data_IF_865579706432
#
_entry.id   IF_865579706432
#
_cell.length_a   1.000
_cell.length_b   1.000
_cell.length_c   1.000
_cell.angle_alpha   90.00
_cell.angle_beta   90.00
_cell.angle_gamma   90.00
#
_symmetry.space_group_name_H-M   'P 1'
#
loop_
_entity.id
_entity.type
_entity.pdbx_description
1 polymer ?
#
# COMPACT_ATOMS: atom_id res chain seq x y z
N UNK A 1 -19.71 -12.62 53.87
CA UNK A 1 -18.41 -12.64 54.52
C UNK A 1 -18.18 -13.97 54.79
N UNK A 2 -17.56 -14.79 53.45
CA UNK A 2 -17.00 -15.78 53.79
C UNK A 2 -15.48 -15.79 53.23
N UNK A 3 -14.44 -16.80 54.18
CA UNK A 3 -13.25 -17.14 54.12
C UNK A 3 -12.98 -18.54 54.22
N UNK A 4 -11.28 -19.21 53.35
CA UNK A 4 -11.07 -20.13 53.55
C UNK A 4 -10.82 -21.36 52.05
N UNK A 5 -9.84 -21.39 52.22
CA UNK A 5 -8.19 -21.07 52.13
C UNK A 5 -7.37 -21.45 50.50
N UNK A 6 -6.21 -20.97 50.88
CA UNK A 6 -5.08 -21.41 50.25
C UNK A 6 -4.71 -22.99 50.23
N UNK A 7 -4.63 -23.58 49.55
CA UNK A 7 -3.12 -24.88 49.75
C UNK A 7 -2.66 -24.70 48.06
N UNK A 8 -1.16 -24.76 48.25
CA UNK A 8 -0.61 -25.08 47.43
C UNK A 8 -0.52 -26.94 46.75
N UNK A 9 -0.04 -27.34 45.97
CA UNK A 9 1.08 -29.08 45.69
C UNK A 9 1.73 -28.83 43.91
N UNK A 10 3.01 -28.78 44.22
CA UNK A 10 3.92 -29.22 43.23
C UNK A 10 3.21 -30.58 42.49
N UNK A 11 3.62 -30.43 41.17
CA UNK A 11 4.78 -31.59 40.77
C UNK A 11 5.37 -31.81 39.46
N UNK A 12 6.55 -31.84 39.73
CA UNK A 12 7.67 -31.66 39.20
C UNK A 12 7.83 -33.18 38.19
N UNK A 13 8.12 -33.31 37.34
CA UNK A 13 8.83 -34.27 36.25
C UNK A 13 9.78 -33.80 35.22
N UNK A 14 11.07 -34.18 35.74
CA UNK A 14 12.36 -33.88 34.67
C UNK A 14 11.74 -35.05 33.76
N UNK A 15 12.68 -34.51 32.06
CA UNK A 15 13.98 -35.31 31.91
C UNK A 15 13.78 -35.89 30.57
N UNK A 16 14.82 -35.48 29.42
CA UNK A 16 15.80 -35.94 29.14
C UNK A 16 16.48 -35.69 27.80
N UNK A 17 17.95 -35.22 27.99
CA UNK A 17 18.70 -34.55 26.66
C UNK A 17 18.53 -35.83 25.51
N UNK A 18 18.69 -34.65 24.08
CA UNK A 18 19.14 -35.57 22.99
C UNK A 18 19.99 -34.33 22.08
N UNK A 19 21.35 -34.45 22.30
CA UNK A 19 22.26 -33.51 20.97
C UNK A 19 22.32 -34.76 19.92
N UNK A 20 22.29 -34.45 18.54
CA UNK A 20 22.31 -34.66 17.77
C UNK A 20 23.64 -33.54 16.38
N UNK A 21 25.19 -33.77 17.12
CA UNK A 21 25.43 -33.62 15.71
C UNK A 21 25.25 -34.09 14.47
N UNK A 22 25.06 -33.71 13.49
CA UNK A 22 25.40 -33.60 11.85
C UNK A 22 26.84 -33.55 11.57
N UNK A 23 27.00 -34.75 10.85
CA UNK A 23 28.12 -33.77 10.14
C UNK A 23 28.16 -33.77 8.68
N UNK A 24 29.20 -32.73 8.10
CA UNK A 24 29.32 -32.20 7.11
C UNK A 24 29.61 -33.30 6.11
N UNK A 25 28.79 -33.27 5.00
CA UNK A 25 29.54 -34.52 3.78
C UNK A 25 29.72 -33.55 2.54
N UNK A 26 30.84 -33.37 1.97
CA UNK A 26 31.76 -33.03 1.70
C UNK A 26 30.82 -33.67 -0.42
N UNK A 27 30.31 -32.91 -0.71
CA UNK A 27 30.24 -32.95 -2.80
C UNK A 27 31.02 -32.08 -3.52
N UNK A 28 31.86 -32.54 -4.38
CA UNK A 28 32.53 -31.94 -5.51
C UNK A 28 31.65 -31.02 -6.57
N UNK A 29 32.49 -30.24 -6.65
CA UNK A 29 32.65 -29.72 -7.99
C UNK A 29 31.23 -29.60 -9.31
N UNK A 30 30.60 -28.95 -8.84
CA UNK A 30 29.98 -28.37 -10.71
C UNK A 30 30.49 -26.31 -11.07
N UNK A 31 31.09 -26.75 -11.88
CA UNK A 31 31.68 -25.36 -11.88
C UNK A 31 30.28 -24.46 -13.42
N UNK A 32 30.11 -23.64 -11.74
CA UNK A 32 28.93 -22.85 -12.51
C UNK A 32 30.22 -21.36 -13.00
N UNK A 33 29.43 -21.76 -14.60
CA UNK A 33 30.13 -20.13 -15.26
C UNK A 33 29.58 -19.10 -14.62
N UNK A 34 30.19 -17.80 -14.12
CA UNK A 34 29.70 -16.62 -13.62
C UNK A 34 28.78 -15.87 -14.86
N UNK A 35 27.60 -15.51 -14.27
CA UNK A 35 27.18 -15.30 -15.18
C UNK A 35 27.85 -13.72 -15.39
N UNK A 36 27.57 -13.08 -16.74
CA UNK A 36 28.26 -12.04 -17.01
C UNK A 36 27.59 -10.85 -16.25
N UNK A 37 28.67 -9.88 -15.36
CA UNK A 37 27.63 -9.17 -14.71
C UNK A 37 27.34 -8.03 -15.50
N UNK A 38 26.12 -7.79 -15.79
CA UNK A 38 25.69 -6.70 -16.78
C UNK A 38 26.15 -5.61 -15.51
N UNK A 39 26.03 -4.09 -16.29
CA UNK A 39 26.66 -3.26 -15.22
C UNK A 39 25.05 -2.92 -15.26
N UNK A 40 25.03 -2.60 -13.63
CA UNK A 40 24.25 -1.57 -12.97
C UNK A 40 24.25 -0.69 -13.26
N UNK A 41 23.30 0.27 -13.82
CA UNK A 41 23.36 1.89 -13.84
C UNK A 41 23.78 2.04 -12.50
N UNK A 42 24.69 3.08 -12.43
CA UNK A 42 25.51 3.61 -10.84
C UNK A 42 24.14 4.70 -10.77
N UNK A 43 22.86 3.91 -9.89
CA UNK A 43 21.56 4.30 -9.04
C UNK A 43 22.23 5.13 -7.71
N UNK A 44 23.78 5.44 -7.79
CA UNK A 44 24.11 6.66 -6.82
C UNK A 44 23.11 8.02 -6.72
N UNK A 45 21.82 7.69 -6.56
CA UNK A 45 21.16 8.91 -5.74
C UNK A 45 22.08 9.28 -4.59
N UNK A 46 21.99 10.65 -5.07
CA UNK A 46 22.78 11.37 -3.97
C UNK A 46 21.68 11.46 -2.78
N UNK A 47 22.02 11.16 -1.33
CA UNK A 47 21.25 11.21 -0.38
C UNK A 47 21.07 12.69 -0.11
N UNK A 48 19.06 12.76 -0.37
CA UNK A 48 19.09 14.42 -0.09
C UNK A 48 18.30 14.84 -1.29
N UNK A 49 18.10 14.60 -2.99
CA UNK A 49 17.50 15.08 -3.36
C UNK A 49 16.34 14.18 -3.85
N UNK A 50 14.98 14.56 -2.94
CA UNK A 50 13.36 14.37 -2.89
C UNK A 50 13.31 14.95 -4.29
N UNK A 51 13.15 14.49 -5.22
CA UNK A 51 12.45 15.11 -6.17
C UNK A 51 10.91 15.13 -6.32
N UNK A 52 10.13 16.02 -5.73
CA UNK A 52 8.76 16.02 -6.03
C UNK A 52 7.94 14.96 -6.90
N UNK A 53 7.06 14.46 -7.36
CA UNK A 53 6.70 12.51 -7.93
C UNK A 53 6.44 13.75 -9.05
N UNK A 54 6.78 12.63 -10.27
CA UNK A 54 6.82 13.13 -11.51
C UNK A 54 5.24 13.13 -12.11
N UNK A 55 4.79 14.39 -11.92
CA UNK A 55 3.17 14.30 -12.07
C UNK A 55 2.26 13.23 -11.90
N UNK A 56 1.88 12.73 -10.68
CA UNK A 56 1.30 12.48 -9.41
C UNK A 56 -0.35 11.58 -10.73
N UNK A 57 -1.18 10.81 -10.79
CA UNK A 57 -2.25 10.38 -11.57
C UNK A 57 -2.99 10.18 -10.00
N UNK A 58 -4.21 11.06 -10.05
CA UNK A 58 -4.87 10.54 -8.79
C UNK A 58 -6.29 10.77 -8.73
N UNK A 59 -6.89 9.65 -8.27
CA UNK A 59 -8.73 10.12 -8.63
C UNK A 59 -9.40 10.31 -6.56
N UNK A 60 -10.18 11.03 -6.28
CA UNK A 60 -10.62 10.95 -5.15
C UNK A 60 -11.87 10.76 -5.05
N UNK A 61 -12.49 9.77 -4.12
CA UNK A 61 -13.89 9.75 -3.91
C UNK A 61 -13.54 9.96 -2.31
N UNK A 62 -14.56 11.38 -1.58
CA UNK A 62 -14.68 11.37 -1.03
C UNK A 62 -16.00 12.20 -0.39
N UNK A 63 -16.19 12.10 0.84
CA UNK A 63 -18.14 11.86 1.16
C UNK A 63 -17.72 13.18 1.98
N UNK A 64 -19.29 13.48 2.70
CA UNK A 64 -18.96 14.39 3.64
C UNK A 64 -18.51 14.05 5.21
N UNK A 65 -17.71 15.06 5.82
CA UNK A 65 -17.78 15.25 6.80
C UNK A 65 -18.33 14.46 8.21
N UNK A 66 -19.38 13.90 8.40
CA UNK A 66 -20.70 14.08 8.92
C UNK A 66 -20.62 12.56 8.99
N UNK A 67 -20.12 11.69 8.14
CA UNK A 67 -20.17 10.25 7.92
C UNK A 67 -18.58 9.58 7.92
N UNK A 68 -18.20 8.66 8.06
CA UNK A 68 -16.82 8.06 7.55
C UNK A 68 -16.99 6.79 7.24
N UNK A 69 -15.94 6.80 6.38
CA UNK A 69 -15.37 4.80 5.65
C UNK A 69 -15.04 4.06 6.92
N UNK A 70 -15.55 2.94 6.71
CA UNK A 70 -14.86 2.18 7.87
C UNK A 70 -14.49 0.75 7.49
N UNK A 71 -14.83 0.65 6.33
CA UNK A 71 -13.66 -0.39 4.81
C UNK A 71 -14.04 0.03 3.98
N UNK A 72 -12.17 -0.67 2.99
CA UNK A 72 -12.52 -0.25 1.54
C UNK A 72 -11.94 -2.10 1.14
N UNK A 73 -12.66 -2.37 -0.39
CA UNK A 73 -12.35 -3.53 -0.59
C UNK A 73 -11.92 -2.87 -1.91
N UNK A 74 -11.04 -3.42 -2.93
CA UNK A 74 -10.86 -3.46 -4.28
C UNK A 74 -10.20 -4.23 -4.50
N UNK A 75 -9.97 -4.76 -5.90
CA UNK A 75 -9.27 -5.58 -6.54
C UNK A 75 -8.32 -4.79 -7.52
N UNK A 76 -6.79 -5.28 -8.10
CA UNK A 76 -6.26 -4.76 -9.57
C UNK A 76 -5.66 -5.62 -9.53
N UNK A 77 -5.02 -5.73 -11.25
CA UNK A 77 -4.36 -6.97 -11.33
C UNK A 77 -2.96 -6.40 -11.69
N UNK A 78 -1.79 -6.93 -11.01
CA UNK A 78 -0.38 -6.48 -11.21
C UNK A 78 0.04 -6.39 -12.72
N UNK A 79 0.39 -4.97 -12.73
CA UNK A 79 0.66 -4.63 -14.78
C UNK A 79 1.99 -4.93 -14.92
N UNK A 80 2.11 -5.10 -16.26
CA UNK A 80 3.43 -5.40 -17.09
C UNK A 80 4.52 -4.79 -16.12
N UNK A 81 5.95 -5.41 -15.87
CA UNK A 81 6.87 -4.79 -14.94
C UNK A 81 7.33 -3.55 -16.57
N UNK A 82 7.67 -2.36 -15.82
CA UNK A 82 7.81 -1.57 -16.22
C UNK A 82 9.34 -1.15 -16.16
N UNK A 83 9.93 -0.08 -17.28
CA UNK A 83 11.41 -0.08 -17.01
C UNK A 83 12.22 0.20 -16.01
N UNK A 84 13.56 -0.15 -16.09
CA UNK A 84 14.35 -0.39 -14.53
C UNK A 84 14.87 1.45 -14.39
N UNK A 85 13.81 2.23 -14.29
CA UNK A 85 14.23 3.71 -14.22
C UNK A 85 12.49 4.35 -12.98
N UNK A 86 13.72 5.14 -11.66
CA UNK A 86 12.75 5.83 -10.71
C UNK A 86 11.77 4.32 -10.14
N UNK A 87 10.95 5.10 -9.05
CA UNK A 87 10.15 4.12 -8.46
C UNK A 87 8.88 4.08 -8.99
N UNK A 88 8.12 3.52 -9.00
CA UNK A 88 6.35 3.33 -9.66
C UNK A 88 5.61 2.57 -8.18
N UNK A 89 5.14 3.65 -7.75
CA UNK A 89 3.75 3.50 -6.78
C UNK A 89 2.60 2.87 -7.11
N UNK A 90 2.01 2.27 -7.09
CA UNK A 90 0.22 1.88 -7.58
C UNK A 90 -0.16 1.27 -6.37
N UNK A 91 -1.33 1.79 -5.87
CA UNK A 91 -2.41 1.95 -4.81
C UNK A 91 -3.60 2.54 -4.51
N UNK A 92 -4.65 1.53 -3.86
CA UNK A 92 -5.91 2.64 -3.40
C UNK A 92 -5.39 2.96 -2.11
N UNK A 93 -6.08 4.27 -1.56
CA UNK A 93 -5.75 4.31 0.16
C UNK A 93 -6.94 5.40 0.34
N UNK A 94 -6.42 5.64 1.98
CA UNK A 94 -7.82 6.45 2.68
C UNK A 94 -7.18 7.39 3.57
N UNK A 95 -7.82 8.25 3.54
CA UNK A 95 -7.22 9.29 3.64
C UNK A 95 -8.16 10.75 4.98
N UNK A 96 -7.83 11.24 5.62
CA UNK A 96 -8.51 11.83 6.90
C UNK A 96 -9.48 13.35 5.67
N UNK A 97 -10.19 14.07 6.07
CA UNK A 97 -10.84 15.00 5.47
C UNK A 97 -10.91 16.25 6.14
N UNK A 98 -10.33 17.32 6.12
CA UNK A 98 -10.76 18.73 6.95
C UNK A 98 -12.50 18.60 7.23
N UNK A 99 -12.39 18.77 8.86
CA UNK A 99 -13.73 18.66 9.59
C UNK A 99 -14.45 17.49 9.73
N UNK A 100 -13.80 16.16 9.14
CA UNK A 100 -14.16 15.15 10.07
C UNK A 100 -13.65 14.92 11.17
N UNK A 101 -14.33 13.85 11.15
CA UNK A 101 -14.60 13.35 13.18
C UNK A 101 -13.02 13.35 13.57
N UNK A 102 -12.49 13.79 14.75
CA UNK A 102 -11.19 13.87 14.50
C UNK A 102 -10.11 13.69 13.77
N UNK A 103 -10.32 14.80 12.84
CA UNK A 103 -9.02 14.61 11.84
C UNK A 103 -7.78 14.60 11.54
N UNK A 104 -7.13 15.29 12.78
CA UNK A 104 -5.39 15.34 12.99
C UNK A 104 -5.34 15.18 14.15
N UNK A 105 -5.40 13.75 14.50
CA UNK A 105 -5.04 13.68 15.95
C UNK A 105 -3.30 12.83 16.06
N UNK A 106 -3.09 12.81 14.68
CA UNK A 106 -1.59 11.94 14.18
C UNK A 106 -0.82 12.11 13.35
N UNK A 107 -1.64 13.45 12.30
CA UNK A 107 -1.04 14.12 10.96
C UNK A 107 -2.36 13.87 10.26
N UNK A 108 -2.06 13.89 8.94
CA UNK A 108 -2.71 13.55 7.85
C UNK A 108 -1.70 12.64 6.62
N UNK A 109 -1.80 11.59 7.78
CA UNK A 109 -1.29 10.20 7.15
C UNK A 109 -2.57 9.46 6.30
N UNK A 110 -1.76 8.71 5.27
CA UNK A 110 -2.45 7.96 4.32
C UNK A 110 -2.34 6.29 4.54
N UNK A 111 -3.51 5.28 4.58
CA UNK A 111 -3.79 4.12 4.82
C UNK A 111 -3.65 3.41 3.56
N UNK A 112 -2.13 3.11 3.10
CA UNK A 112 -2.64 2.80 1.91
C UNK A 112 -1.55 1.32 1.25
N UNK A 113 -2.45 0.17 1.18
CA UNK A 113 -1.30 -0.56 0.28
C UNK A 113 -0.70 -0.57 -1.01
N UNK A 114 0.66 -0.64 -1.04
CA UNK A 114 1.79 -0.18 -2.07
C UNK A 114 2.42 -1.20 -2.70
N UNK A 115 1.44 -1.53 -4.24
CA UNK A 115 2.38 -2.10 -4.88
C UNK A 115 3.55 -1.34 -5.79
N UNK A 116 4.64 -1.56 -5.22
CA UNK A 116 5.83 -0.96 -5.80
C UNK A 116 7.09 -1.54 -6.83
N UNK A 117 7.53 -0.88 -7.78
CA UNK A 117 8.41 -1.67 -8.42
C UNK A 117 9.80 -0.30 -8.72
N UNK A 118 10.57 -0.68 -8.13
CA UNK A 118 11.86 0.47 -7.57
C UNK A 118 12.02 -0.04 -5.96
N UNK A 119 12.63 0.80 -5.40
CA UNK A 119 12.83 1.28 -4.08
C UNK A 119 11.74 1.73 -3.04
N UNK A 120 11.49 1.80 -2.32
CA UNK A 120 10.96 2.22 -1.33
C UNK A 120 11.34 2.55 0.48
N UNK A 121 11.00 3.30 0.90
CA UNK A 121 11.16 3.71 3.02
C UNK A 121 10.87 2.59 3.40
N UNK A 122 9.51 1.64 2.92
CA UNK A 122 9.03 1.02 4.07
C UNK A 122 8.31 -0.62 2.61
N UNK A 123 8.59 -1.80 3.03
CA UNK A 123 9.10 -2.20 4.74
C UNK A 123 10.56 -2.58 4.86
N UNK A 124 11.28 -2.03 5.69
CA UNK A 124 12.92 -2.37 6.04
C UNK A 124 13.66 -3.21 4.44
N UNK A 125 12.48 -4.73 4.97
CA UNK A 125 12.96 -6.08 4.27
C UNK A 125 11.97 -5.44 3.31
N UNK A 126 12.90 -5.22 1.99
CA UNK A 126 12.06 -5.27 0.35
C UNK A 126 12.94 -6.42 -0.61
N UNK A 127 11.86 -6.99 -1.26
CA UNK A 127 13.12 -7.74 -2.55
C UNK A 127 13.86 -6.63 -3.27
N UNK A 128 15.22 -7.05 -3.74
CA UNK A 128 15.76 -6.22 -4.45
C UNK A 128 14.98 -5.12 -5.33
N UNK A 129 15.47 -3.96 -5.45
CA UNK A 129 15.11 -3.45 -6.68
C UNK A 129 15.25 -3.75 -7.94
N UNK A 130 13.66 -3.57 -8.74
CA UNK A 130 13.55 -4.02 -10.17
C UNK A 130 13.83 -5.83 -10.20
N UNK A 131 13.93 -6.26 -8.99
CA UNK A 131 13.94 -7.72 -9.10
C UNK A 131 12.33 -8.32 -9.47
N UNK A 132 11.30 -7.35 -8.62
CA UNK A 132 10.11 -8.33 -8.88
C UNK A 132 8.81 -6.99 -8.41
N UNK A 133 8.08 -7.26 -9.21
CA UNK A 133 6.85 -6.15 -8.50
C UNK A 133 6.67 -6.89 -6.69
N UNK A 134 6.64 -6.29 -5.83
CA UNK A 134 6.26 -6.59 -4.46
C UNK A 134 5.36 -5.80 -3.96
N UNK A 135 4.49 -6.22 -3.15
CA UNK A 135 3.58 -5.34 -1.78
C UNK A 135 3.61 -5.83 -0.90
N UNK A 136 3.53 -4.12 -0.21
CA UNK A 136 3.13 -4.15 1.40
C UNK A 136 2.07 -3.36 1.83
N UNK A 137 1.43 -4.14 2.89
CA UNK A 137 0.58 -2.94 3.69
C UNK A 137 1.39 -1.73 4.34
N UNK A 138 0.83 -0.63 4.04
CA UNK A 138 1.25 0.24 4.86
C UNK A 138 0.87 1.43 5.07
N UNK A 139 1.48 2.63 6.08
CA UNK A 139 0.22 3.91 6.69
C UNK A 139 1.75 4.97 6.34
N UNK A 140 1.69 6.16 5.69
CA UNK A 140 2.67 6.89 5.52
C UNK A 140 2.12 8.21 5.87
N UNK A 141 3.10 9.09 6.60
CA UNK A 141 2.34 10.63 6.83
C UNK A 141 3.94 11.27 7.15
N UNK A 142 3.58 12.22 7.23
CA UNK A 142 4.84 13.36 6.83
C UNK A 142 4.37 14.41 7.66
N UNK A 143 3.60 14.37 8.70
CA UNK A 143 3.68 14.92 9.99
C UNK A 143 4.75 14.82 11.17
N UNK A 144 4.53 15.65 12.35
CA UNK A 144 5.63 15.44 13.09
C UNK A 144 5.62 14.68 14.36
N UNK A 145 4.25 13.55 14.50
CA UNK A 145 4.22 12.56 15.50
C UNK A 145 5.00 11.35 15.73
N UNK A 146 5.98 11.64 16.18
CA UNK A 146 7.57 10.64 15.61
C UNK A 146 6.50 8.88 16.09
N UNK A 147 5.59 8.50 16.83
CA UNK A 147 4.75 7.09 16.71
C UNK A 147 3.84 7.03 15.43
N UNK A 148 4.01 8.29 14.61
CA UNK A 148 3.09 8.29 13.18
C UNK A 148 3.71 8.77 12.01
N UNK A 149 4.65 9.70 12.06
CA UNK A 149 5.22 10.19 11.40
C UNK A 149 6.27 8.57 10.24
N UNK A 150 6.72 9.43 9.13
CA UNK A 150 7.64 8.48 8.03
C UNK A 150 6.60 7.24 7.33
N UNK A 151 7.24 6.73 7.12
CA UNK A 151 6.55 5.43 6.32
C UNK A 151 6.47 3.92 7.30
N UNK A 152 5.11 3.33 7.83
CA UNK A 152 5.65 2.30 8.51
C UNK A 152 4.26 1.34 7.54
N UNK A 153 4.86 -0.14 8.10
CA UNK A 153 4.38 -1.15 7.19
C UNK A 153 4.37 -2.13 7.97
N UNK A 154 3.60 -3.62 7.50
CA UNK A 154 3.89 -4.90 7.85
C UNK A 154 5.02 -5.26 6.58
N UNK A 155 4.85 -6.75 6.68
CA UNK A 155 6.32 -7.52 5.58
C UNK A 155 5.72 -7.06 4.08
N UNK A 156 6.40 -6.87 3.15
CA UNK A 156 6.34 -7.49 1.76
C UNK A 156 6.33 -8.31 1.23
N UNK A 157 5.35 -9.01 -0.04
CA UNK A 157 5.64 -10.21 -0.43
C UNK A 157 5.65 -9.48 -2.11
N UNK A 158 7.01 -10.63 -2.80
CA UNK A 158 6.61 -10.37 -4.05
C UNK A 158 5.34 -11.27 -4.80
N UNK A 159 5.22 -10.37 -5.90
CA UNK A 159 3.99 -11.16 -6.51
C UNK A 159 4.15 -11.19 -8.10
N UNK A 160 3.13 -11.61 -8.99
CA UNK A 160 4.25 -12.22 -10.66
C UNK A 160 3.00 -10.74 -11.16
N UNK A 161 3.37 -10.79 -12.32
CA UNK A 161 3.10 -9.70 -13.41
C UNK A 161 1.51 -10.91 -13.78
N UNK A 162 0.29 -10.17 -13.48
CA UNK A 162 -0.91 -10.59 -14.01
C UNK A 162 -1.57 -11.69 -12.77
N UNK A 163 -1.15 -11.35 -12.04
CA UNK A 163 -1.77 -11.71 -10.61
C UNK A 163 -2.71 -10.72 -10.24
N UNK A 164 -3.72 -10.95 -9.85
CA UNK A 164 -5.02 -10.24 -9.10
C UNK A 164 -4.54 -9.98 -7.36
N UNK A 165 -4.82 -8.60 -7.04
CA UNK A 165 -4.40 -8.77 -5.55
C UNK A 165 -5.50 -7.98 -4.90
N UNK A 166 -6.05 -8.61 -4.13
CA UNK A 166 -7.69 -8.30 -3.51
C UNK A 166 -6.84 -7.78 -2.13
N UNK A 167 -7.65 -6.50 -1.55
CA UNK A 167 -7.46 -5.23 -0.78
C UNK A 167 -8.26 -5.74 0.22
N UNK A 168 -8.12 -5.56 1.52
CA UNK A 168 -9.43 -5.04 2.23
C UNK A 168 -8.79 -4.38 3.54
N UNK A 169 -9.08 -3.01 3.50
CA UNK A 169 -9.00 -2.19 4.56
C UNK A 169 -9.85 -1.39 6.04
N UNK A 170 -10.04 -2.05 6.70
CA UNK A 170 -10.75 -2.07 7.54
C UNK A 170 -11.30 -1.83 8.84
N UNK A 171 -11.70 -1.20 9.83
CA UNK A 171 -11.91 -0.35 10.85
C UNK A 171 -12.58 -1.50 11.94
N UNK A 172 -11.82 -1.70 12.97
CA UNK A 172 -12.29 -2.23 14.00
C UNK A 172 -12.81 -0.95 15.11
N UNK A 173 -14.22 -0.92 14.52
CA UNK A 173 -15.21 -0.10 15.73
C UNK A 173 -14.97 0.21 17.22
N UNK A 174 -14.37 -1.07 17.46
CA UNK A 174 -14.60 -1.68 19.11
C UNK A 174 -13.52 -0.86 19.57
N UNK A 175 -11.93 -0.76 18.85
CA UNK A 175 -10.48 -1.16 19.13
C UNK A 175 -10.16 0.90 18.29
N UNK A 176 -10.34 0.88 17.29
CA UNK A 176 -10.04 2.29 16.48
C UNK A 176 -9.21 1.78 15.87
N UNK A 177 -8.74 0.44 15.88
CA UNK A 177 -7.56 -0.13 14.87
C UNK A 177 -8.04 -0.25 13.66
N UNK A 178 -7.36 -0.07 12.30
CA UNK A 178 -7.13 -0.22 10.92
C UNK A 178 -6.52 -1.55 10.91
N UNK A 179 -7.30 -2.37 10.39
CA UNK A 179 -5.90 -3.10 9.50
C UNK A 179 -6.32 -3.56 8.12
N UNK A 180 -5.38 -3.19 6.88
CA UNK A 180 -4.92 -3.81 6.03
C UNK A 180 -4.53 -5.33 5.51
N UNK A 181 -5.16 -5.86 4.98
CA UNK A 181 -5.06 -7.05 4.44
C UNK A 181 -4.99 -7.36 2.67
N UNK A 182 -3.72 -7.58 2.25
CA UNK A 182 -3.76 -8.14 0.89
C UNK A 182 -3.42 -8.87 0.46
N UNK A 183 -3.99 -9.66 -0.46
CA UNK A 183 -3.82 -11.57 -0.55
C UNK A 183 -4.00 -11.04 -2.32
N UNK A 184 -3.30 -12.46 -2.48
CA UNK A 184 -2.78 -12.96 -3.72
C UNK A 184 -2.50 -14.23 -4.12
N UNK A 185 -2.64 -14.84 -5.51
CA UNK A 185 -1.55 -16.01 -5.63
C UNK A 185 -0.46 -16.00 -4.81
N UNK A 186 0.14 -15.49 -4.40
CA UNK A 186 1.76 -15.14 -4.38
C UNK A 186 1.75 -15.58 -2.58
N UNK A 187 0.99 -15.26 -1.69
CA UNK A 187 0.59 -14.93 -0.50
C UNK A 187 -0.32 -14.27 -0.05
N UNK A 188 -0.23 -13.76 1.26
CA UNK A 188 -1.05 -12.45 1.96
C UNK A 188 0.09 -11.96 2.95
N UNK A 189 -0.33 -10.69 2.83
CA UNK A 189 0.59 -9.45 3.83
C UNK A 189 -0.63 -8.84 4.67
N UNK A 190 -0.12 -8.06 5.81
CA UNK A 190 -1.38 -7.36 6.70
C UNK A 190 -0.55 -6.02 7.68
N UNK A 191 -1.10 -5.42 8.09
CA UNK A 191 -0.73 -4.34 8.73
C UNK A 191 -1.53 -3.84 9.76
N UNK A 192 -1.59 -3.27 10.75
CA UNK A 192 -2.44 -3.12 11.56
C UNK A 192 -2.00 -1.73 12.39
N UNK A 193 -3.20 -0.89 12.44
CA UNK A 193 -1.98 0.80 12.95
C UNK A 193 -3.84 1.34 13.79
N UNK A 194 -3.65 2.00 15.08
CA UNK A 194 -4.08 2.86 15.79
C UNK A 194 -4.48 3.82 15.66
N UNK A 195 -5.27 4.73 14.70
CA UNK A 195 -5.37 6.04 14.25
C UNK A 195 -6.02 6.96 15.15
N UNK A 196 -5.56 6.34 16.44
CA UNK A 196 -6.54 7.21 17.54
C UNK A 196 -7.90 7.80 17.15
N UNK A 197 -8.62 6.71 16.66
CA UNK A 197 -9.92 6.89 15.66
C UNK A 197 -10.05 8.18 14.58
N UNK A 198 -9.13 8.52 14.11
CA UNK A 198 -9.38 9.44 13.00
C UNK A 198 -10.30 8.64 11.55
N UNK A 199 -11.46 9.41 11.72
CA UNK A 199 -12.07 9.46 10.65
C UNK A 199 -11.63 9.19 8.86
N UNK A 200 -12.15 8.33 8.29
CA UNK A 200 -11.30 8.46 7.07
C UNK A 200 -12.60 8.90 6.25
N UNK A 201 -12.66 9.80 5.26
CA UNK A 201 -13.27 10.38 4.73
C UNK A 201 -13.59 10.46 3.07
N UNK A 202 -12.13 9.98 2.34
CA UNK A 202 -11.38 9.82 1.35
C UNK A 202 -11.02 8.74 1.18
N UNK A 203 -11.49 7.67 0.13
CA UNK A 203 -10.96 7.02 -0.53
C UNK A 203 -10.48 7.98 -2.08
N UNK A 204 -8.82 7.12 -1.92
CA UNK A 204 -8.32 7.46 -3.52
C UNK A 204 -7.59 6.19 -4.10
N UNK A 205 -7.32 6.43 -5.09
CA UNK A 205 -6.68 5.93 -6.47
C UNK A 205 -5.51 6.19 -6.76
N UNK A 206 -4.65 5.63 -7.22
CA UNK A 206 -2.96 6.54 -7.51
C UNK A 206 -2.09 5.95 -8.48
N UNK A 207 -1.50 6.17 -9.66
CA UNK A 207 -0.11 5.79 -9.81
C UNK A 207 0.48 7.12 -9.46
N UNK A 208 1.60 6.93 -8.58
CA UNK A 208 2.56 7.68 -7.80
C UNK A 208 3.70 7.36 -8.92
N UNK A 209 4.49 7.94 -9.96
CA UNK A 209 5.99 7.77 -10.30
C UNK A 209 6.93 8.85 -9.62
N UNK A 210 8.37 8.49 -9.76
CA UNK A 210 9.39 8.86 -9.33
C UNK A 210 10.55 8.92 -10.11
N UNK A 211 10.85 9.84 -10.23
CA UNK A 211 12.42 9.66 -10.96
C UNK A 211 12.32 8.78 -12.34
N UNK A 212 11.15 9.31 -12.83
CA UNK A 212 10.54 9.37 -14.52
C UNK A 212 9.95 8.12 -14.63
N UNK A 213 9.86 7.51 -13.79
CA UNK A 213 9.28 5.72 -13.36
C UNK A 213 7.91 6.18 -14.35
N UNK A 214 7.64 4.93 -15.08
CA UNK A 214 5.90 5.27 -16.12
C UNK A 214 5.72 3.58 -16.06
N UNK A 215 4.28 3.45 -16.51
CA UNK A 215 3.90 2.48 -16.60
C UNK A 215 2.90 2.08 -17.76
N UNK A 216 2.79 1.20 -18.76
CA UNK A 216 2.13 1.02 -19.65
C UNK A 216 0.71 1.24 -19.49
N UNK A 217 -0.56 2.11 -20.14
CA UNK A 217 -1.75 1.57 -19.86
C UNK A 217 -2.52 2.45 -18.47
N UNK A 218 -3.75 2.40 -18.25
CA UNK A 218 -4.34 2.91 -17.02
C UNK A 218 -3.57 1.63 -16.28
N UNK A 219 -4.17 2.23 -14.66
CA UNK A 219 -4.24 1.19 -13.63
C UNK A 219 -6.07 1.26 -13.24
N UNK A 220 -6.17 -0.28 -13.29
CA UNK A 220 -7.56 -0.14 -13.07
C UNK A 220 -8.19 -1.41 -11.78
N UNK A 221 -8.80 -1.15 -10.88
CA UNK A 221 -9.24 -1.28 -10.08
C UNK A 221 -10.81 -2.19 -10.59
N UNK A 222 -11.47 -2.77 -9.72
CA UNK A 222 -12.66 -3.36 -10.27
C UNK A 222 -13.01 -4.09 -8.69
N UNK A 223 -14.56 -4.10 -8.74
CA UNK A 223 -15.39 -4.85 -7.84
C UNK A 223 -15.25 -3.86 -6.33
N UNK A 224 -15.20 -2.78 -6.75
CA UNK A 224 -14.74 -1.52 -5.37
C UNK A 224 -16.03 -1.73 -4.41
N UNK A 225 -16.35 -1.85 -3.34
CA UNK A 225 -17.00 -1.67 -2.13
C UNK A 225 -16.23 -0.65 -1.12
N UNK A 226 -16.87 0.26 -1.05
CA UNK A 226 -17.08 1.26 0.19
C UNK A 226 -18.01 0.63 1.36
N UNK A 227 -17.32 0.94 2.61
CA UNK A 227 -18.66 0.62 3.89
C UNK A 227 -18.57 2.02 4.42
N UNK A 228 -19.67 2.48 4.83
CA UNK A 228 -19.80 3.68 5.50
C UNK A 228 -19.71 3.35 6.83
N UNK A 229 -20.20 4.05 7.89
CA UNK A 229 -20.30 3.86 9.36
C UNK A 229 -21.69 3.92 9.22
N UNK A 230 -22.28 4.85 8.83
CA UNK A 230 -23.95 4.76 8.76
C UNK A 230 -24.67 4.98 7.20
N UNK A 231 -25.69 5.19 6.93
CA UNK A 231 -26.28 5.00 5.53
C UNK A 231 -26.69 6.16 5.47
N UNK A 232 -25.63 6.61 4.44
CA UNK A 232 -25.37 7.89 3.48
C UNK A 232 -25.77 7.45 2.04
N UNK A 233 -26.99 7.21 1.71
CA UNK A 233 -27.05 6.76 0.50
C UNK A 233 -26.75 7.92 -0.62
N UNK A 234 -26.29 9.26 -0.28
CA UNK A 234 -25.93 10.14 -0.78
C UNK A 234 -23.90 9.76 -1.36
N UNK A 235 -23.48 9.65 0.22
CA UNK A 235 -22.09 9.28 0.27
C UNK A 235 -21.31 8.60 -1.00
N UNK A 236 -22.65 7.81 -1.41
CA UNK A 236 -22.06 6.71 -2.72
C UNK A 236 -22.79 7.05 -4.40
N UNK A 237 -24.20 7.96 -4.19
CA UNK A 237 -24.29 8.16 -5.33
C UNK A 237 -24.07 9.73 -5.78
N UNK A 238 -23.60 10.95 -4.59
CA UNK A 238 -23.68 12.01 -5.03
C UNK A 238 -22.33 12.26 -4.59
N UNK A 239 -20.93 11.46 -4.77
CA UNK A 239 -19.78 11.76 -3.97
C UNK A 239 -19.17 13.16 -4.24
N UNK A 240 -18.08 13.70 -4.03
CA UNK A 240 -17.34 14.69 -4.77
C UNK A 240 -16.36 14.00 -4.83
N UNK A 241 -16.17 13.67 -6.51
CA UNK A 241 -15.03 13.42 -6.73
C UNK A 241 -13.66 14.54 -7.17
N UNK A 242 -12.31 14.52 -7.34
CA UNK A 242 -11.49 15.88 -7.37
C UNK A 242 -10.38 14.41 -7.95
N UNK A 243 -9.72 15.31 -9.16
CA UNK A 243 -9.03 14.39 -10.00
C UNK A 243 -7.13 15.40 -10.23
N UNK A 244 -6.12 14.37 -9.95
CA UNK A 244 -4.91 15.25 -9.51
C UNK A 244 -4.48 14.82 -10.92
N UNK A 245 -3.15 15.14 -11.62
CA UNK A 245 -2.90 15.26 -12.87
C UNK A 245 -3.58 14.53 -14.11
N UNK A 246 -3.26 13.55 -14.76
CA UNK A 246 -4.11 13.43 -15.60
C UNK A 246 -5.63 12.38 -14.85
N UNK A 247 -5.96 11.98 -14.09
CA UNK A 247 -6.98 11.45 -13.40
C UNK A 247 -7.52 10.30 -13.97
N UNK A 248 -9.02 10.21 -14.01
CA UNK A 248 -9.62 8.96 -14.67
C UNK A 248 -10.70 8.91 -14.41
N UNK A 249 -11.36 7.81 -14.69
CA UNK A 249 -13.06 7.28 -14.53
C UNK A 249 -13.13 6.79 -13.62
N UNK A 250 -14.50 6.48 -12.88
CA UNK A 250 -15.27 5.64 -12.29
C UNK A 250 -16.55 5.41 -12.64
N UNK A 251 -16.78 4.30 -12.33
CA UNK A 251 -18.08 3.69 -13.10
C UNK A 251 -19.38 4.40 -12.05
N UNK A 252 -20.47 4.77 -12.69
CA UNK A 252 -21.46 5.16 -11.61
C UNK A 252 -21.87 3.79 -10.34
N UNK A 253 -21.81 4.85 -8.97
CA UNK A 253 -21.92 3.75 -8.27
C UNK A 253 -23.50 3.24 -7.46
N UNK A 254 -23.00 1.67 -7.36
CA UNK A 254 -24.55 1.34 -6.53
C UNK A 254 -24.50 1.41 -4.85
N UNK A 255 -25.63 1.41 -4.42
CA UNK A 255 -25.90 1.70 -2.84
C UNK A 255 -26.67 0.45 -2.54
N UNK A 256 -26.46 -0.16 -1.26
CA UNK A 256 -27.30 -1.12 -0.68
C UNK A 256 -26.64 -1.16 0.79
N UNK A 257 -27.64 -0.44 1.64
CA UNK A 257 -27.46 0.37 3.02
C UNK A 257 -26.25 0.64 3.59
N UNK A 258 -25.13 0.28 3.80
CA UNK A 258 -24.24 1.11 4.03
C UNK A 258 -23.27 1.21 2.96
N UNK A 259 -23.27 0.07 2.17
CA UNK A 259 -22.17 -0.46 1.16
C UNK A 259 -22.27 0.43 -0.20
N UNK A 260 -21.26 0.93 -0.62
CA UNK A 260 -20.99 1.80 -1.95
C UNK A 260 -20.49 0.83 -3.27
N UNK A 261 -20.99 0.00 -3.55
CA UNK A 261 -20.12 -0.67 -4.84
C UNK A 261 -19.96 -0.28 -6.59
N UNK A 262 -18.65 -0.25 -6.50
CA UNK A 262 -18.44 0.41 -7.79
C UNK A 262 -17.12 -0.42 -8.81
N UNK A 263 -18.39 -0.88 -10.07
CA UNK A 263 -17.67 -2.30 -10.55
C UNK A 263 -16.50 -1.82 -11.09
N UNK A 264 -15.89 -0.45 -11.81
CA UNK A 264 -14.56 -0.48 -12.08
C UNK A 264 -14.38 1.24 -11.94
N UNK A 265 -12.79 1.23 -11.26
CA UNK A 265 -11.77 2.40 -11.16
C UNK A 265 -10.90 2.52 -12.09
N UNK A 266 -10.90 3.44 -13.00
CA UNK A 266 -9.53 3.45 -14.40
C UNK A 266 -8.88 4.82 -14.16
N UNK A 267 -7.50 4.57 -13.37
CA UNK A 267 -6.64 5.58 -13.03
C UNK A 267 -5.55 5.77 -14.39
N UNK A 268 -5.71 6.72 -15.23
CA UNK A 268 -4.99 7.20 -16.11
C UNK A 268 -3.54 7.43 -15.82
N UNK A 269 -2.66 6.67 -16.41
CA UNK A 269 -1.05 7.02 -16.58
C UNK A 269 -0.64 7.91 -17.04
N UNK A 270 -0.01 9.14 -16.13
CA UNK A 270 0.50 10.24 -16.70
C UNK A 270 1.36 9.99 -17.99
N UNK A 271 1.37 10.59 -18.74
CA UNK A 271 1.95 10.97 -20.08
C UNK A 271 2.98 11.88 -20.00
N UNK A 272 4.07 11.66 -20.43
CA UNK A 272 5.29 12.34 -20.18
C UNK A 272 5.45 13.67 -21.02
N UNK A 273 4.93 14.99 -21.19
CA UNK A 273 5.14 16.12 -22.08
C UNK A 273 6.82 15.56 -22.60
N UNK A 274 6.55 15.25 -23.45
CA UNK A 274 7.67 15.25 -24.24
C UNK A 274 7.97 16.69 -24.26
N UNK A 275 8.94 16.97 -23.96
CA UNK A 275 9.35 18.59 -23.84
C UNK A 275 10.11 18.30 -25.21
N UNK A 276 10.03 19.09 -26.22
CA UNK A 276 10.29 19.50 -27.66
C UNK A 276 11.80 19.85 -27.30
N UNK A 277 12.57 19.09 -27.36
CA UNK A 277 14.19 19.34 -27.74
C UNK A 277 14.07 20.14 -28.22
N UNK A 278 15.19 21.72 -27.35
CA UNK A 278 14.93 22.94 -28.09
C UNK A 278 15.94 22.76 -29.22
N UNK A 279 15.60 23.09 -30.20
CA UNK A 279 16.90 22.96 -31.61
C UNK A 279 17.91 23.68 -31.46
N UNK A 280 18.81 22.89 -31.12
CA UNK A 280 20.17 23.64 -30.50
C UNK A 280 20.40 24.52 -32.02
N UNK A 281 19.68 25.75 -31.75
CA UNK A 281 20.29 27.11 -32.51
C UNK A 281 21.79 26.92 -33.07
N UNK A 282 21.79 26.37 -34.47
CA UNK A 282 23.23 26.69 -35.05
C UNK A 282 22.90 27.67 -35.09
N UNK A 283 24.00 28.49 -34.59
CA UNK A 283 24.82 30.18 -35.10
C UNK A 283 26.17 29.61 -34.88
#
# INVERSE_FOLDING_TARGET
>A
MYRIPRRAARLASALVIALAAIAFADTPGSLAQDPVAVPQPDATIAPGEVRDPDQQSRIYFKIPVANEMVRLQTHFTVPPKPPRVGTMFLWPGLEPRPGGRNYDPIGLGVLQPVLTWGQSCAPPSQPPAYSTWWIAAMYVNVGNDPNYSGCRSGRAMSVKVGETLDIDMVLNRTTGVWKQTVTGKSGSVDFSINMRNQAQNMALFAIEPWNNARIPGPLDFSDTTITFRDRADDSCLRPELTYQGPGGRISTPTVDGTRCHIDSISVTSPTQRVEPLAEAGAH
#
